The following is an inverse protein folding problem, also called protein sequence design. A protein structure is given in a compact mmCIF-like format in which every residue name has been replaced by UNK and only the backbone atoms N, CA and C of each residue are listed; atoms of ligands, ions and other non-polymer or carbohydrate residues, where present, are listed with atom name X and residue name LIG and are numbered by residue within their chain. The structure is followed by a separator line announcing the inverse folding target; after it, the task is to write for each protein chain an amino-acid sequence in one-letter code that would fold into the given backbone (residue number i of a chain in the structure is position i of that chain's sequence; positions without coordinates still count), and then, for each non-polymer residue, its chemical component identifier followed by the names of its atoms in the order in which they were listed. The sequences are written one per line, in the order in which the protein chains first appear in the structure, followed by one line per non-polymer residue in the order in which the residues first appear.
data_IF_457782635067
#
_entry.id   IF_457782635067
#
_cell.length_a   1.000
_cell.length_b   1.000
_cell.length_c   1.000
_cell.angle_alpha   90.00
_cell.angle_beta   90.00
_cell.angle_gamma   90.00
#
_symmetry.space_group_name_H-M   'P 1'
#
loop_
_entity.id
_entity.type
_entity.pdbx_description
1 polymer ?
#
# COMPACT_ATOMS: atom_id res chain seq x y z
N UNK A 1 6.84 22.03 12.99
CA UNK A 1 6.60 20.68 12.34
C UNK A 1 7.35 20.46 11.38
N UNK A 2 8.25 19.29 11.28
CA UNK A 2 9.09 19.01 10.27
C UNK A 2 8.73 18.96 8.48
N UNK A 3 9.31 18.89 7.80
CA UNK A 3 9.35 18.21 6.57
C UNK A 3 10.93 18.27 5.59
N UNK A 4 10.74 17.36 4.98
CA UNK A 4 12.23 16.99 4.02
C UNK A 4 12.35 17.95 2.87
N UNK A 5 13.26 18.28 2.53
CA UNK A 5 13.72 19.16 1.04
C UNK A 5 14.56 18.13 0.12
N UNK A 6 15.07 18.34 -0.41
CA UNK A 6 15.60 17.52 -2.11
C UNK A 6 17.22 17.41 -1.17
N UNK A 7 17.67 17.89 -0.24
CA UNK A 7 18.96 17.64 0.12
C UNK A 7 18.34 16.30 1.16
N UNK A 8 17.28 16.27 1.99
CA UNK A 8 17.01 14.99 2.85
C UNK A 8 16.84 13.70 1.70
N UNK A 9 15.77 14.11 0.84
CA UNK A 9 15.04 13.64 0.03
C UNK A 9 15.66 13.45 -2.10
N UNK A 10 17.29 13.42 -2.12
CA UNK A 10 17.99 13.83 -3.44
C UNK A 10 17.36 12.54 -4.07
N UNK A 11 17.05 11.55 -4.21
CA UNK A 11 16.31 10.59 -4.84
C UNK A 11 14.99 10.80 -5.78
N UNK A 12 14.49 10.77 -4.58
CA UNK A 12 12.47 10.95 -5.01
C UNK A 12 13.10 12.21 -5.71
N UNK A 13 13.47 13.89 -5.15
CA UNK A 13 13.55 14.33 -5.52
C UNK A 13 13.88 14.67 -6.94
N UNK A 14 15.33 13.56 -7.70
CA UNK A 14 15.33 13.46 -8.63
C UNK A 14 14.22 12.65 -9.52
N UNK A 15 13.64 11.74 -9.25
CA UNK A 15 12.44 11.08 -10.02
C UNK A 15 11.59 12.07 -10.09
N UNK A 16 10.94 13.18 -8.94
CA UNK A 16 9.68 14.11 -9.41
C UNK A 16 10.43 15.27 -10.57
N UNK A 17 11.34 15.48 -10.59
CA UNK A 17 12.26 16.19 -11.32
C UNK A 17 12.19 15.13 -12.66
N UNK A 18 12.25 14.35 -12.93
CA UNK A 18 12.38 13.43 -14.38
C UNK A 18 12.06 12.86 -15.19
N UNK A 19 10.51 12.67 -13.69
CA UNK A 19 9.80 11.58 -14.01
C UNK A 19 8.43 12.14 -14.11
N UNK A 20 7.25 11.23 -14.76
CA UNK A 20 5.71 12.08 -13.98
C UNK A 20 5.64 11.85 -12.51
N UNK A 21 5.36 12.94 -12.06
CA UNK A 21 4.53 12.97 -10.82
C UNK A 21 3.16 12.94 -10.85
N UNK A 22 2.56 12.62 -9.25
CA UNK A 22 1.14 13.12 -9.55
C UNK A 22 1.16 14.25 -7.94
N UNK A 23 0.34 15.17 -7.54
CA UNK A 23 0.69 15.51 -6.66
C UNK A 23 -0.51 15.89 -5.95
N UNK A 24 -1.47 15.49 -6.26
CA UNK A 24 -3.55 15.12 -6.32
C UNK A 24 -3.14 13.61 -5.67
N UNK A 25 -2.49 13.11 -5.55
CA UNK A 25 -2.27 11.34 -5.08
C UNK A 25 -2.38 11.13 -2.98
N UNK A 26 -3.66 11.04 -2.61
CA UNK A 26 -3.65 10.94 -1.11
C UNK A 26 -4.19 9.71 -0.91
N UNK A 27 -3.88 9.35 0.32
CA UNK A 27 -4.36 8.26 1.19
C UNK A 27 -5.82 8.20 1.08
N UNK A 28 -6.33 6.68 0.80
CA UNK A 28 -7.73 6.78 0.81
C UNK A 28 -8.69 6.81 2.23
N UNK A 29 -7.86 6.68 3.12
CA UNK A 29 -8.53 6.78 4.67
C UNK A 29 -7.48 7.43 5.57
N UNK A 30 -7.29 8.49 6.69
CA UNK A 30 -7.09 8.76 7.14
C UNK A 30 -6.20 7.71 8.37
N UNK A 31 -5.54 6.84 8.21
CA UNK A 31 -5.46 5.67 8.70
C UNK A 31 -3.94 5.26 8.66
N UNK A 32 -3.81 3.71 9.09
CA UNK A 32 -2.63 3.10 9.14
C UNK A 32 -2.20 2.35 7.68
N UNK A 33 -1.44 1.51 7.34
CA UNK A 33 -0.93 0.86 6.18
C UNK A 33 -1.95 0.01 5.78
N UNK A 34 -2.80 -0.84 6.09
CA UNK A 34 -3.67 -2.17 5.84
C UNK A 34 -4.67 -1.59 5.07
N UNK A 35 -5.68 -0.51 6.07
CA UNK A 35 -7.00 -0.52 5.57
C UNK A 35 -6.09 0.55 3.94
N UNK A 36 -5.59 1.22 3.79
CA UNK A 36 -5.22 1.98 2.46
C UNK A 36 -4.48 0.98 1.75
N UNK A 37 -3.85 -0.03 1.88
CA UNK A 37 -3.38 -0.88 0.82
C UNK A 37 -4.72 -1.86 0.27
N UNK A 38 -5.32 -2.02 1.27
CA UNK A 38 -6.85 -2.64 0.55
C UNK A 38 -7.20 -1.96 -0.38
N UNK A 39 -7.34 -0.66 -0.48
CA UNK A 39 -8.08 0.35 -1.07
C UNK A 39 -7.03 0.17 -2.26
N UNK A 40 -5.81 0.28 -2.32
CA UNK A 40 -5.00 -0.04 -3.35
C UNK A 40 -5.14 -1.46 -4.04
N UNK A 41 -5.84 -2.21 -3.55
CA UNK A 41 -6.20 -3.87 -4.16
C UNK A 41 -7.20 -4.10 -4.75
N UNK A 42 -8.31 -3.52 -4.02
CA UNK A 42 -9.71 -3.42 -4.12
C UNK A 42 -10.42 -2.81 -4.24
N UNK A 43 -9.57 -1.35 -4.13
CA UNK A 43 -11.26 0.13 -3.87
C UNK A 43 -11.31 0.18 -3.40
N UNK A 44 -11.85 -0.66 -1.91
CA UNK A 44 -12.19 -0.70 -0.47
C UNK A 44 -11.52 -1.27 0.10
N UNK A 45 -11.81 -0.57 1.90
CA UNK A 45 -10.99 -1.78 3.23
C UNK A 45 -11.96 -2.13 3.55
N UNK A 46 -13.28 -2.75 2.72
CA UNK A 46 -14.54 -3.30 3.84
C UNK A 46 -15.24 -3.13 5.00
N UNK A 47 -14.93 -1.79 5.23
CA UNK A 47 -15.20 -0.66 6.35
C UNK A 47 -13.94 -0.86 7.35
N UNK A 48 -13.06 -1.85 7.21
CA UNK A 48 -11.81 -1.43 8.16
C UNK A 48 -11.21 0.26 7.85
N UNK A 49 -11.15 0.19 9.50
CA UNK A 49 -9.57 1.56 9.96
C UNK A 49 -8.99 1.20 10.31
N UNK A 50 -8.87 -0.12 10.67
CA UNK A 50 -7.54 -0.91 11.49
C UNK A 50 -7.42 -2.05 10.38
N UNK A 51 -6.17 -2.58 11.22
CA UNK A 51 -5.44 -3.70 10.29
C UNK A 51 -7.03 -4.56 10.64
N UNK A 52 -7.44 -5.51 9.73
CA UNK A 52 -8.13 -6.81 10.43
C UNK A 52 -7.59 -7.68 11.35
N UNK A 53 -8.43 -7.67 11.47
CA UNK A 53 -8.15 -9.20 12.96
C UNK A 53 -9.45 -10.24 13.22
N UNK A 54 -8.41 -10.53 13.13
CA UNK A 54 -9.45 -12.22 13.33
C UNK A 54 -9.44 -13.25 11.71
N UNK A 55 -10.15 -14.24 11.78
CA UNK A 55 -10.30 -15.19 10.47
C UNK A 55 -10.80 -14.86 9.30
N UNK A 56 -11.56 -13.57 9.18
CA UNK A 56 -12.41 -13.42 8.29
C UNK A 56 -11.73 -12.81 7.27
N UNK A 57 -12.04 -13.18 5.89
CA UNK A 57 -11.22 -12.65 5.02
C UNK A 57 -12.62 -11.79 3.80
N UNK A 58 -11.87 -10.65 3.52
CA UNK A 58 -13.17 -9.91 2.70
C UNK A 58 -13.03 -10.65 1.33
N UNK A 59 -14.43 -11.29 0.92
CA UNK A 59 -14.56 -11.15 -0.77
C UNK A 59 -14.72 -10.61 -1.54
N UNK A 60 -14.75 -9.35 -1.30
CA UNK A 60 -14.73 -8.19 -2.76
C UNK A 60 -13.71 -8.44 -3.33
N UNK A 61 -13.86 -8.23 -4.40
CA UNK A 61 -13.11 -8.64 -5.71
C UNK A 61 -11.95 -7.76 -5.64
N UNK A 62 -10.57 -7.97 -5.86
CA UNK A 62 -9.67 -6.91 -6.31
C UNK A 62 -9.31 -6.97 -7.42
N UNK A 63 -8.18 -6.18 -7.90
CA UNK A 63 -7.43 -6.21 -9.08
C UNK A 63 -7.00 -7.38 -9.86
N UNK A 64 -6.64 -8.19 -9.17
CA UNK A 64 -5.95 -8.99 -9.65
C UNK A 64 -7.04 -10.49 -9.39
N UNK A 65 -8.13 -10.29 -9.02
CA UNK A 65 -9.27 -11.33 -9.91
C UNK A 65 -9.66 -10.63 -11.02
N UNK A 66 -9.50 -9.74 -11.28
CA UNK A 66 -10.00 -8.87 -12.65
C UNK A 66 -8.70 -8.99 -13.70
N UNK A 67 -7.61 -9.09 -12.99
CA UNK A 67 -6.20 -9.33 -14.10
C UNK A 67 -6.59 -10.79 -14.27
N UNK A 68 -6.59 -11.91 -13.44
CA UNK A 68 -6.75 -13.18 -13.42
C UNK A 68 -8.20 -13.44 -14.80
N UNK A 69 -9.20 -12.96 -14.51
CA UNK A 69 -10.28 -13.02 -15.47
C UNK A 69 -10.41 -12.49 -16.49
N UNK A 70 -9.21 -11.76 -17.27
CA UNK A 70 -8.48 -10.99 -18.63
C UNK A 70 -7.61 -12.11 -19.04
N UNK A 71 -7.10 -12.84 -18.12
CA UNK A 71 -5.95 -13.58 -18.46
C UNK A 71 -4.46 -13.03 -18.84
N UNK A 72 -4.55 -11.88 -17.81
CA UNK A 72 -3.47 -11.04 -18.03
C UNK A 72 -2.48 -11.85 -16.25
N UNK A 73 -1.06 -12.23 -16.93
CA UNK A 73 -0.39 -12.60 -16.00
C UNK A 73 0.09 -11.63 -14.93
N UNK A 74 -0.38 -12.17 -13.53
CA UNK A 74 0.19 -11.47 -12.36
C UNK A 74 1.38 -12.16 -11.29
N UNK A 75 1.57 -11.57 -10.97
CA UNK A 75 2.51 -12.10 -9.54
C UNK A 75 3.32 -10.95 -8.40
N UNK A 76 2.51 -11.20 -7.61
CA UNK A 76 3.14 -10.35 -6.27
C UNK A 76 4.46 -10.79 -5.30
N UNK A 77 5.50 -10.02 -4.79
CA UNK A 77 6.23 -10.23 -4.68
C UNK A 77 6.67 -9.88 -3.38
N UNK A 78 6.95 -10.76 -2.25
CA UNK A 78 6.86 -10.41 -0.46
C UNK A 78 7.82 -10.45 0.13
N UNK A 79 7.97 -9.72 1.24
CA UNK A 79 9.58 -10.07 1.89
C UNK A 79 10.31 -11.59 2.05
N UNK A 80 11.61 -11.69 1.59
CA UNK A 80 12.07 -12.72 1.74
C UNK A 80 12.23 -13.59 2.96
N UNK A 81 11.80 -12.90 4.33
CA UNK A 81 11.42 -13.71 5.29
C UNK A 81 10.33 -13.76 5.75
N UNK A 82 9.25 -13.62 4.96
CA UNK A 82 7.81 -14.20 4.43
C UNK A 82 7.52 -15.73 4.85
N UNK A 83 7.16 -16.35 5.85
CA UNK A 83 6.94 -17.60 5.88
C UNK A 83 5.78 -17.93 4.76
N UNK A 84 6.01 -19.38 4.57
CA UNK A 84 4.67 -20.12 4.01
C UNK A 84 3.26 -19.58 4.89
N UNK A 85 2.57 -19.93 4.01
CA UNK A 85 2.13 -19.33 2.32
C UNK A 85 2.57 -17.89 2.46
N UNK A 86 3.29 -17.66 1.14
CA UNK A 86 3.81 -16.21 0.68
C UNK A 86 2.85 -15.16 1.17
N UNK A 87 1.44 -15.61 0.97
CA UNK A 87 0.50 -14.41 0.85
C UNK A 87 0.30 -13.53 2.00
N UNK A 88 0.86 -14.19 3.13
CA UNK A 88 0.97 -13.66 4.48
C UNK A 88 1.94 -12.43 4.57
N UNK A 89 3.28 -12.03 3.58
CA UNK A 89 3.61 -11.47 3.69
C UNK A 89 2.86 -9.99 2.36
N UNK A 90 1.46 -9.92 2.21
CA UNK A 90 1.18 -9.22 1.21
C UNK A 90 -0.47 -8.63 1.87
N UNK A 91 -0.84 -7.62 1.40
CA UNK A 91 -2.17 -7.27 1.71
C UNK A 91 -3.34 -8.16 1.44
N UNK A 92 -3.11 -9.19 0.21
CA UNK A 92 -3.73 -9.76 -0.02
C UNK A 92 -3.98 -11.56 1.26
N UNK A 93 -3.83 -11.39 1.81
CA UNK A 93 -3.58 -11.89 2.99
C UNK A 93 -5.71 -11.78 3.74
N UNK A 94 -5.79 -10.08 3.30
CA UNK A 94 -6.95 -9.84 4.23
C UNK A 94 -8.23 -10.15 2.71
N UNK A 95 -7.69 -10.91 1.67
CA UNK A 95 -8.67 -11.44 0.88
C UNK A 95 -8.79 -12.85 0.58
N UNK A 96 -10.29 -12.98 -0.08
CA UNK A 96 -10.01 -14.96 -0.45
C UNK A 96 -9.44 -14.72 -1.71
N UNK A 97 -9.12 -13.79 -2.85
CA UNK A 97 -8.19 -14.09 -3.81
C UNK A 97 -6.47 -14.62 -3.55
N UNK A 98 -6.17 -13.97 -2.20
CA UNK A 98 -4.34 -14.15 -1.98
C UNK A 98 -4.50 -15.96 -1.69
N UNK A 99 -5.54 -16.54 -1.57
CA UNK A 99 -5.39 -18.10 -1.27
C UNK A 99 -5.83 -18.70 -2.50
N UNK A 100 -6.38 -18.28 -3.28
CA UNK A 100 -7.18 -19.11 -4.57
C UNK A 100 -5.69 -19.15 -5.66
N UNK A 101 -4.50 -18.40 -5.48
CA UNK A 101 -3.30 -18.30 -6.50
C UNK A 101 -2.29 -18.30 -6.01
N UNK A 102 -1.79 -19.87 -4.82
CA UNK A 102 -0.25 -19.20 -4.47
C UNK A 102 0.43 -19.28 -5.12
N UNK A 103 0.14 -19.45 -6.25
CA UNK A 103 1.82 -19.66 -7.46
C UNK A 103 2.20 -18.54 -7.66
N UNK A 104 1.14 -17.02 -7.69
CA UNK A 104 1.35 -16.26 -7.89
C UNK A 104 2.39 -15.17 -6.80
N UNK A 105 2.51 -15.61 -5.98
CA UNK A 105 3.38 -14.99 -5.05
C UNK A 105 4.60 -15.64 -5.08
N UNK A 106 6.00 -14.88 -4.92
CA UNK A 106 7.21 -14.92 -4.56
C UNK A 106 7.96 -14.57 -3.94
N UNK A 107 9.30 -14.64 -3.31
CA UNK A 107 9.83 -13.99 -2.89
C UNK A 107 10.68 -12.42 -3.36
N UNK A 108 10.92 -11.69 -2.57
CA UNK A 108 11.22 -10.28 -3.25
C UNK A 108 12.58 -10.18 -3.95
N UNK A 109 13.37 -11.10 -3.31
CA UNK A 109 14.43 -11.00 -4.34
C UNK A 109 14.79 -11.72 -5.64
N UNK A 110 13.55 -12.62 -5.45
CA UNK A 110 13.42 -13.39 -7.62
C UNK A 110 13.16 -11.90 -8.55
N UNK A 111 12.28 -11.15 -8.19
CA UNK A 111 11.71 -9.63 -8.85
C UNK A 111 13.15 -9.07 -9.35
N UNK A 112 14.47 -9.13 -8.68
CA UNK A 112 15.43 -8.74 -9.20
C UNK A 112 16.10 -9.49 -10.36
N UNK A 113 15.99 -10.54 -10.29
CA UNK A 113 16.00 -12.01 -11.39
C UNK A 113 15.26 -11.54 -12.31
N UNK A 114 13.76 -11.64 -12.25
CA UNK A 114 12.72 -11.98 -13.20
C UNK A 114 13.29 -10.01 -14.11
N UNK A 115 13.01 -9.09 -13.45
CA UNK A 115 13.13 -8.27 -14.06
C UNK A 115 14.52 -7.90 -14.92
N UNK A 116 16.13 -8.02 -14.06
CA UNK A 116 16.97 -8.18 -14.75
C UNK A 116 17.42 -9.36 -16.69
N UNK A 117 16.55 -10.32 -16.38
CA UNK A 117 16.31 -11.13 -17.50
C UNK A 117 15.04 -11.14 -18.35
N UNK A 118 14.51 -10.24 -18.07
CA UNK A 118 12.84 -9.81 -18.56
C UNK A 118 11.95 -11.00 -18.53
N UNK A 119 11.75 -11.74 -17.40
CA UNK A 119 10.96 -12.13 -17.11
C UNK A 119 9.79 -11.90 -15.75
N UNK A 120 9.62 -10.72 -15.80
CA UNK A 120 8.24 -10.30 -14.97
C UNK A 120 6.64 -10.70 -15.84
N UNK A 121 5.82 -10.36 -14.40
CA UNK A 121 4.78 -11.01 -15.35
C UNK A 121 4.28 -9.66 -15.80
N UNK A 122 3.14 -9.51 -16.09
CA UNK A 122 2.54 -8.14 -17.11
C UNK A 122 2.21 -7.67 -16.12
N UNK A 123 1.48 -7.67 -14.69
CA UNK A 123 1.61 -6.86 -13.78
C UNK A 123 2.31 -7.67 -12.55
N UNK A 124 3.37 -6.81 -11.70
CA UNK A 124 3.83 -7.23 -10.57
C UNK A 124 3.91 -6.12 -9.60
N UNK A 125 3.78 -6.72 -8.82
CA UNK A 125 3.01 -6.07 -7.47
C UNK A 125 3.83 -5.79 -5.99
N UNK A 126 4.78 -5.15 -5.93
CA UNK A 126 5.38 -5.21 -4.89
C UNK A 126 5.32 -4.86 -3.55
N UNK A 127 5.20 -5.69 -2.46
CA UNK A 127 5.06 -5.89 -0.49
C UNK A 127 5.91 -5.78 -0.16
N UNK A 128 6.56 -4.48 0.34
CA UNK A 128 7.73 -4.23 1.11
C UNK A 128 7.62 -4.70 2.37
N UNK A 129 8.63 -4.84 3.07
CA UNK A 129 8.75 -5.40 4.70
C UNK A 129 9.71 -4.70 5.24
N UNK A 130 9.63 -5.06 6.79
CA UNK A 130 10.20 -4.34 8.06
C UNK A 130 11.35 -4.59 7.34
N UNK A 131 12.44 -3.65 8.03
CA UNK A 131 13.83 -2.85 7.64
C UNK A 131 14.00 -2.40 6.37
N UNK A 132 13.56 -2.68 5.36
CA UNK A 132 13.60 -2.02 4.28
C UNK A 132 12.76 -1.15 3.71
N UNK A 133 11.54 -0.55 4.65
CA UNK A 133 10.83 0.49 3.96
C UNK A 133 11.22 1.31 5.14
N UNK A 134 9.86 2.75 4.53
CA UNK A 134 10.43 3.84 4.94
C UNK A 134 9.48 4.53 6.31
N UNK A 135 9.26 3.82 6.87
CA UNK A 135 8.32 3.51 7.78
C UNK A 135 9.19 4.50 9.10
N UNK A 136 8.82 5.56 9.65
CA UNK A 136 9.80 6.25 10.38
C UNK A 136 9.94 4.85 11.90
N UNK A 137 11.24 5.05 12.43
CA UNK A 137 11.93 4.07 13.63
C UNK A 137 10.80 4.04 14.86
N UNK A 138 10.66 3.13 15.27
CA UNK A 138 9.85 3.06 16.51
C UNK A 138 10.44 2.63 17.71
N UNK A 139 10.45 2.82 18.67
CA UNK A 139 11.42 2.08 19.57
C UNK A 139 10.98 0.62 20.02
N UNK A 140 12.21 0.02 19.84
CA UNK A 140 11.62 -1.99 19.85
C UNK A 140 11.88 -2.18 18.70
N UNK A 141 11.02 -1.45 17.54
CA UNK A 141 10.95 -2.33 15.78
C UNK A 141 12.16 -2.15 15.42
N UNK A 142 13.01 -2.92 14.77
CA UNK A 142 13.64 -3.06 13.20
C UNK A 142 13.26 -1.82 12.49
N UNK A 143 13.23 -0.55 12.48
CA UNK A 143 12.50 0.25 11.02
C UNK A 143 13.38 0.18 10.26
N UNK A 144 13.18 0.71 8.64
CA UNK A 144 13.61 1.56 8.22
C UNK A 144 13.50 2.84 8.47
N UNK A 145 14.08 3.73 7.34
CA UNK A 145 13.92 5.15 7.19
C UNK A 145 13.81 5.64 5.91
N UNK A 146 13.84 6.96 5.65
CA UNK A 146 13.86 7.12 4.20
C UNK A 146 14.87 6.77 3.10
N UNK A 147 16.18 7.03 4.06
CA UNK A 147 17.35 6.90 3.75
C UNK A 147 17.80 5.20 2.93
N UNK A 148 17.37 4.70 4.15
CA UNK A 148 17.07 2.87 3.61
C UNK A 148 16.54 2.66 3.03
N UNK A 149 14.99 2.95 2.63
CA UNK A 149 13.87 2.74 1.80
C UNK A 149 14.31 3.04 0.63
N UNK A 150 14.47 4.40 0.88
CA UNK A 150 14.66 5.02 -1.08
C UNK A 150 15.75 4.47 -1.77
N UNK A 151 17.14 4.20 -0.81
CA UNK A 151 18.03 3.24 -1.53
C UNK A 151 17.63 1.96 -1.94
N UNK A 152 17.02 1.38 -0.91
CA UNK A 152 16.67 -0.02 -1.40
C UNK A 152 15.82 -0.44 -2.26
N UNK A 153 14.76 0.31 -2.50
CA UNK A 153 13.70 0.57 -3.80
C UNK A 153 14.34 0.98 -5.04
N UNK A 154 15.66 1.90 -5.01
CA UNK A 154 16.06 2.15 -6.28
C UNK A 154 17.08 0.89 -6.82
N UNK A 155 17.81 0.23 -5.99
CA UNK A 155 19.13 -0.74 -6.12
C UNK A 155 18.43 -2.05 -6.41
N UNK A 156 17.02 -2.37 -5.79
CA UNK A 156 16.18 -3.61 -5.97
C UNK A 156 15.38 -3.63 -6.74
N UNK A 157 14.37 -2.21 -6.72
CA UNK A 157 13.13 -2.29 -7.78
C UNK A 157 13.61 -1.73 -8.87
N UNK A 158 14.00 -0.56 -8.52
CA UNK A 158 14.15 0.79 -9.98
C UNK A 158 15.18 -0.06 -11.23
N UNK A 159 16.20 0.22 -10.57
CA UNK A 159 17.34 0.12 -11.62
C UNK A 159 17.04 -1.30 -12.23
N UNK A 160 16.69 -2.38 -11.50
CA UNK A 160 16.74 -3.76 -12.47
C UNK A 160 15.89 -3.62 -13.11
N UNK A 161 14.09 -2.91 -12.94
CA UNK A 161 13.37 -2.45 -14.35
C UNK A 161 14.16 -1.64 -14.98
N UNK A 162 14.68 -0.82 -15.04
CA UNK A 162 15.15 0.71 -16.13
C UNK A 162 16.06 -0.15 -16.94
N UNK A 163 17.04 -0.72 -16.23
CA UNK A 163 18.65 -1.89 -16.65
C UNK A 163 17.85 -2.94 -17.54
N UNK A 164 16.77 -3.27 -17.40
CA UNK A 164 15.41 -4.46 -17.74
C UNK A 164 16.08 -4.52 -19.41
N UNK A 165 15.63 -5.66 -19.66
CA UNK A 165 15.25 -5.61 -21.75
C UNK A 165 13.75 -5.45 -22.05
N UNK A 166 12.89 -4.93 -20.85
CA UNK A 166 11.33 -5.16 -21.24
C UNK A 166 11.30 -3.47 -20.45
N UNK A 167 12.51 -2.38 -20.27
CA UNK A 167 12.14 -1.23 -19.49
C UNK A 167 11.08 0.09 -21.26
N UNK A 168 11.55 -0.32 -22.23
CA UNK A 168 11.24 0.64 -23.11
C UNK A 168 9.63 0.09 -23.43
N UNK A 169 8.81 -1.23 -22.70
CA UNK A 169 7.60 -1.42 -22.89
C UNK A 169 6.54 -1.58 -21.14
N UNK A 170 7.39 -0.92 -20.34
CA UNK A 170 7.00 -0.65 -18.95
C UNK A 170 6.50 0.51 -18.35
N UNK A 171 5.73 0.19 -17.62
CA UNK A 171 5.00 1.22 -16.71
C UNK A 171 6.10 1.04 -15.27
N UNK A 172 6.64 1.64 -14.43
CA UNK A 172 6.78 1.67 -12.99
C UNK A 172 6.02 2.92 -12.10
N UNK A 173 5.35 2.00 -11.45
CA UNK A 173 4.63 3.09 -10.40
C UNK A 173 5.28 2.92 -8.75
N UNK A 174 5.33 4.10 -8.31
CA UNK A 174 6.17 4.19 -6.92
C UNK A 174 5.04 4.92 -6.37
N UNK A 175 4.73 4.76 -5.42
CA UNK A 175 3.46 4.97 -4.63
C UNK A 175 3.94 4.75 -3.37
N UNK A 176 3.45 5.91 -2.12
CA UNK A 176 3.67 5.39 -0.98
C UNK A 176 2.21 5.23 0.05
N UNK A 177 1.68 4.00 0.42
CA UNK A 177 0.15 2.99 1.29
C UNK A 177 0.18 4.09 1.99
N UNK A 178 0.30 5.39 2.85
CA UNK A 178 -0.19 6.01 3.79
C UNK A 178 0.89 7.42 4.11
N UNK A 179 0.34 8.58 4.40
CA UNK A 179 1.08 9.42 4.44
C UNK A 179 2.22 9.77 5.90
N UNK A 180 2.54 8.61 6.34
CA UNK A 180 3.78 8.64 7.33
C UNK A 180 3.13 9.59 8.90
N UNK A 181 2.04 10.28 8.57
CA UNK A 181 2.00 11.22 10.11
C UNK A 181 2.15 12.64 9.15
N UNK A 182 3.10 12.90 8.14
CA UNK A 182 2.61 14.27 7.58
C UNK A 182 1.69 14.84 7.19
N UNK A 183 1.69 15.96 7.16
CA UNK A 183 0.72 17.12 6.76
C UNK A 183 0.90 17.11 5.13
N UNK A 184 -0.12 17.59 4.56
CA UNK A 184 0.27 17.93 2.90
C UNK A 184 -0.42 19.75 3.08
N UNK A 185 0.29 19.93 2.09
CA UNK A 185 -0.30 22.04 1.78
C UNK A 185 -1.28 21.88 0.82
N UNK A 186 -1.68 20.48 0.24
CA UNK A 186 -2.98 20.87 -0.46
C UNK A 186 -3.83 19.89 0.05
N UNK A 187 -5.09 20.22 0.41
CA UNK A 187 -5.89 19.00 1.08
C UNK A 187 -6.35 18.08 0.22
N UNK A 188 -6.96 17.13 1.03
CA UNK A 188 -7.16 15.91 0.17
C UNK A 188 -8.87 16.53 -0.45
N UNK A 189 -9.39 16.29 -1.84
CA UNK A 189 -10.64 16.40 -2.57
C UNK A 189 -11.68 15.56 -1.95
N UNK A 190 -13.10 16.27 -2.18
CA UNK A 190 -14.35 15.52 -1.30
C UNK A 190 -14.19 14.22 -2.44
N UNK A 191 -13.92 12.97 -1.64
CA UNK A 191 -14.26 11.78 -2.67
C UNK A 191 -15.52 10.93 -2.23
N UNK A 192 -16.08 10.25 -3.49
CA UNK A 192 -17.60 9.11 -3.43
C UNK A 192 -16.69 8.19 -2.83
N UNK A 193 -17.38 7.76 -1.10
CA UNK A 193 -17.76 6.58 -1.07
C UNK A 193 -17.75 5.79 -2.18
N UNK A 194 -16.61 4.46 -2.12
CA UNK A 194 -16.32 3.53 -3.33
C UNK A 194 -17.43 2.41 -3.03
N UNK A 195 -18.60 1.88 -2.02
CA UNK A 195 -19.06 0.97 -1.60
C UNK A 195 -20.19 1.85 -0.10
N UNK A 196 -21.33 1.24 -0.01
CA UNK A 196 -22.43 1.11 1.17
C UNK A 196 -21.47 0.54 2.41
N UNK A 197 -20.20 0.19 2.77
CA UNK A 197 -19.88 -0.33 3.65
C UNK A 197 -19.29 0.67 4.52
N UNK A 198 -20.26 0.68 6.37
CA UNK A 198 -19.94 1.33 7.02
C UNK A 198 -18.46 0.95 7.93
N UNK A 199 -17.62 1.75 8.09
CA UNK A 199 -16.80 1.56 9.35
C UNK A 199 -17.02 0.44 10.29
N UNK A 200 -16.84 -0.84 10.64
CA UNK A 200 -17.06 -1.57 11.43
C UNK A 200 -15.87 -1.83 12.16
N UNK A 201 -14.64 -1.53 12.68
CA UNK A 201 -13.89 -1.56 13.71
C UNK A 201 -13.32 -0.06 14.18
N UNK A 202 -14.40 0.51 14.45
CA UNK A 202 -14.04 1.73 15.33
C UNK A 202 -13.79 1.44 17.05
N UNK A 203 -12.82 2.39 17.29
CA UNK A 203 -11.76 2.38 18.63
C UNK A 203 -12.80 3.24 19.27
N UNK A 204 -13.37 2.54 20.56
CA UNK A 204 -13.65 3.99 21.58
C UNK A 204 -12.46 4.04 22.56
N UNK A 205 -12.40 5.68 22.70
CA UNK A 205 -11.25 5.95 23.63
C UNK A 205 -11.39 5.84 25.01
N UNK A 206 -12.48 5.35 25.52
CA UNK A 206 -12.81 5.11 26.47
C UNK A 206 -13.72 5.94 27.62
N UNK A 207 -13.98 7.46 26.94
CA UNK A 207 -14.10 8.79 27.22
C UNK A 207 -15.56 8.99 26.74
N UNK A 208 -15.98 8.30 26.05
CA UNK A 208 -17.12 8.51 25.07
C UNK A 208 -16.37 8.52 23.62
N UNK A 209 -15.49 8.65 23.16
CA UNK A 209 -15.14 9.22 21.91
C UNK A 209 -14.69 8.27 21.09
N UNK A 210 -15.06 7.91 19.48
CA UNK A 210 -14.82 7.18 18.59
C UNK A 210 -13.66 7.32 18.21
N UNK A 211 -12.87 6.61 17.23
CA UNK A 211 -11.37 6.87 16.75
C UNK A 211 -11.59 8.35 14.96
N UNK A 212 -12.99 7.90 15.23
CA UNK A 212 -13.51 8.36 13.58
C UNK A 212 -14.43 10.76 13.79
N UNK A 213 -14.97 10.38 14.68
CA UNK A 213 -15.47 11.87 15.30
C UNK A 213 -15.61 12.23 16.61
N UNK A 214 -14.58 11.78 17.66
CA UNK A 214 -14.06 12.16 18.72
C UNK A 214 -15.64 12.08 19.55
N UNK A 215 -15.85 13.12 20.35
CA UNK A 215 -17.58 12.68 20.58
C UNK A 215 -19.11 13.03 20.66
N UNK A 216 -18.47 12.85 18.81
CA UNK A 216 -19.77 13.27 17.68
C UNK A 216 -20.10 12.06 17.07
N UNK A 217 -19.39 11.01 17.39
CA UNK A 217 -20.11 9.48 16.66
C UNK A 217 -21.57 8.97 16.74
N UNK A 218 -22.08 9.55 15.47
CA UNK A 218 -23.44 9.42 15.65
C UNK A 218 -23.76 8.08 15.89
N UNK A 219 -24.57 7.50 17.01
CA UNK A 219 -24.81 6.18 17.40
C UNK A 219 -26.12 6.27 16.82
N UNK A 220 -25.77 5.31 15.39
CA UNK A 220 -26.79 4.55 14.47
C UNK A 220 -27.66 5.64 13.07
N UNK A 221 -26.42 6.68 13.33
CA UNK A 221 -26.63 7.23 11.26
C UNK A 221 -25.51 7.22 11.39
N UNK A 222 -26.08 6.82 9.58
CA UNK A 222 -24.85 6.79 8.16
C UNK A 222 -23.73 7.55 8.46
N UNK A 223 -22.76 7.20 9.19
CA UNK A 223 -21.44 8.23 8.93
C UNK A 223 -21.23 9.03 8.03
N UNK A 224 -21.30 10.31 8.20
CA UNK A 224 -20.93 11.24 7.00
C UNK A 224 -19.49 11.08 6.91
N UNK A 225 -19.47 10.27 5.88
CA UNK A 225 -18.13 9.87 5.12
C UNK A 225 -17.19 11.20 4.79
N UNK A 226 -18.22 12.26 4.14
CA UNK A 226 -17.73 13.24 3.66
C UNK A 226 -16.66 14.32 4.95
N UNK A 227 -16.95 13.57 6.17
CA UNK A 227 -16.32 14.36 7.09
C UNK A 227 -15.12 14.12 7.46
N UNK A 228 -14.98 12.62 7.00
CA UNK A 228 -13.41 11.53 7.15
C UNK A 228 -12.79 11.90 6.52
N UNK A 229 -12.54 12.63 5.65
CA UNK A 229 -11.73 13.22 4.56
C UNK A 229 -10.65 14.82 4.95
#
# INVERSE_FOLDING_TARGET
MGYYDSNDLPFYAFMATNFAMSDMWFSAVMTRTQPNRMYGVAATSDGHVYPPVGPGKSSKPTIFDRLQAAGISWRVYVPDQTPPPLVSGSDLVYFTTGGDHPENFAPVHQFKDDATNGNLAQVSFISEGEGTDEHPAEPGVAGGNVDIGSKFVRDNYILPVVQGPNWKDSVFILAWDENGGFYDHVPPQTAVPPDDVLPTDLKSDGMGNNDYYGSQSPAGAGADRSKAL
#
